data_IF_229441463366
#
_entry.id   IF_229441463366
#
_cell.length_a   1.000
_cell.length_b   1.000
_cell.length_c   1.000
_cell.angle_alpha   90.00
_cell.angle_beta   90.00
_cell.angle_gamma   90.00
#
_symmetry.space_group_name_H-M   'P 1'
#
loop_
_entity.id
_entity.type
_entity.pdbx_description
1 polymer ?
#
# COMPACT_ATOMS: atom_id res chain seq x y z
N UNK A 1 -7.13 12.66 5.34
CA UNK A 1 -7.49 11.37 5.95
C UNK A 1 -9.19 10.82 4.64
N UNK A 2 -9.74 11.62 5.51
CA UNK A 2 -11.05 11.10 4.66
C UNK A 2 -11.33 11.30 3.55
N UNK A 3 -11.01 12.27 2.70
CA UNK A 3 -11.06 12.69 1.20
C UNK A 3 -10.14 11.48 0.59
N UNK A 4 -8.95 11.10 0.68
CA UNK A 4 -8.42 9.86 0.17
C UNK A 4 -8.88 8.63 0.27
N UNK A 5 -9.53 7.95 1.55
CA UNK A 5 -10.55 7.09 1.94
C UNK A 5 -11.51 7.12 0.55
N UNK A 6 -12.29 8.05 0.56
CA UNK A 6 -13.43 8.24 -0.36
C UNK A 6 -13.21 8.19 -1.76
N UNK A 7 -11.55 8.65 -1.95
CA UNK A 7 -10.93 8.63 -3.42
C UNK A 7 -10.37 6.93 -3.63
N UNK A 8 -9.39 6.61 -3.05
CA UNK A 8 -9.33 4.90 -2.82
C UNK A 8 -10.22 4.01 -2.94
N UNK A 9 -11.67 4.40 -2.45
CA UNK A 9 -13.19 3.44 -2.84
C UNK A 9 -13.18 3.64 -4.40
N UNK A 10 -13.39 4.74 -4.70
CA UNK A 10 -13.92 4.57 -6.08
C UNK A 10 -12.61 3.98 -7.05
N UNK A 11 -11.31 4.14 -6.79
CA UNK A 11 -10.00 3.66 -7.32
C UNK A 11 -10.22 2.36 -7.36
N UNK A 12 -10.81 1.96 -6.24
CA UNK A 12 -11.41 0.33 -6.11
C UNK A 12 -11.77 -0.14 -7.35
N UNK A 13 -13.06 0.35 -7.18
CA UNK A 13 -14.37 0.20 -7.97
C UNK A 13 -13.48 0.35 -9.34
N UNK A 14 -12.89 0.91 -9.79
CA UNK A 14 -12.30 1.46 -11.01
C UNK A 14 -11.17 0.23 -11.57
N UNK A 15 -10.82 -0.54 -10.61
CA UNK A 15 -8.84 -0.83 -11.02
C UNK A 15 -7.95 0.19 -11.68
N UNK A 16 -7.91 1.65 -10.55
CA UNK A 16 -7.30 2.28 -11.16
C UNK A 16 -6.03 1.81 -10.99
N UNK A 17 -5.25 2.33 -12.11
CA UNK A 17 -3.47 1.67 -12.42
C UNK A 17 -2.44 2.77 -11.80
N UNK A 18 -2.85 4.19 -11.75
CA UNK A 18 -2.68 5.40 -11.42
C UNK A 18 -1.58 5.08 -10.29
N UNK A 19 -0.38 5.86 -10.86
CA UNK A 19 0.42 5.58 -8.89
C UNK A 19 0.25 6.59 -7.64
N UNK A 20 -0.93 6.66 -8.02
CA UNK A 20 -1.64 7.77 -6.42
C UNK A 20 -0.95 7.20 -5.07
N UNK A 21 -1.71 5.87 -5.11
CA UNK A 21 -0.68 5.55 -3.76
C UNK A 21 0.14 5.54 -3.47
N UNK A 22 1.46 5.40 -4.31
CA UNK A 22 2.81 5.57 -4.35
C UNK A 22 3.04 7.36 -4.09
N UNK A 23 3.20 7.77 -5.26
CA UNK A 23 3.01 9.00 -5.56
C UNK A 23 2.53 10.10 -4.28
N UNK A 24 1.50 10.44 -4.17
CA UNK A 24 0.84 10.98 -3.61
C UNK A 24 0.49 10.87 -1.91
N UNK A 25 -0.19 9.50 -1.32
CA UNK A 25 -0.29 9.24 -0.56
C UNK A 25 1.23 8.60 0.50
N UNK A 26 2.22 8.08 -0.23
CA UNK A 26 3.45 7.49 0.54
C UNK A 26 4.48 8.55 0.26
N UNK A 27 4.97 8.83 -1.08
CA UNK A 27 5.93 9.80 -1.45
C UNK A 27 5.77 11.37 -0.57
N UNK A 28 4.50 11.21 -0.99
CA UNK A 28 4.09 13.01 -1.16
C UNK A 28 3.93 13.31 0.63
N UNK A 29 3.09 12.33 1.32
CA UNK A 29 3.53 12.09 2.23
C UNK A 29 3.79 12.16 3.89
N UNK A 30 5.45 11.92 2.94
CA UNK A 30 6.07 11.95 3.72
C UNK A 30 6.87 13.70 3.54
N UNK A 31 6.70 14.11 2.16
CA UNK A 31 7.45 15.37 2.16
C UNK A 31 6.26 16.34 2.70
N UNK A 32 5.10 15.89 2.83
CA UNK A 32 4.36 17.04 3.32
C UNK A 32 4.51 16.67 5.15
N UNK A 33 5.22 15.89 5.76
CA UNK A 33 5.16 15.45 6.99
C UNK A 33 6.49 16.61 7.62
N UNK A 34 7.91 16.04 6.41
CA UNK A 34 9.41 16.38 6.82
C UNK A 34 10.21 17.14 6.49
N UNK A 35 9.25 17.35 4.80
CA UNK A 35 10.46 18.25 4.17
C UNK A 35 10.56 19.77 3.93
N UNK A 36 11.43 20.19 3.98
CA UNK A 36 11.94 21.89 3.97
C UNK A 36 10.80 22.26 3.37
N UNK A 37 10.45 23.92 3.56
CA UNK A 37 10.20 24.89 2.76
C UNK A 37 10.58 25.13 1.25
N UNK A 38 11.64 25.03 1.02
CA UNK A 38 12.48 25.10 -0.16
C UNK A 38 12.31 23.28 -1.17
N UNK A 39 12.50 22.19 -0.79
CA UNK A 39 11.82 21.07 -0.83
C UNK A 39 10.50 20.84 -0.95
N UNK A 40 9.26 21.25 -0.53
CA UNK A 40 7.70 21.32 -0.54
C UNK A 40 7.89 22.00 -1.79
N UNK A 41 8.38 23.22 -2.22
CA UNK A 41 8.05 24.21 -3.13
C UNK A 41 8.61 23.67 -4.55
N UNK A 42 9.89 22.55 -4.21
CA UNK A 42 10.33 22.20 -5.74
C UNK A 42 9.86 20.70 -5.84
N UNK A 43 8.65 19.78 -4.79
CA UNK A 43 8.25 18.75 -5.12
C UNK A 43 6.95 18.67 -5.06
N UNK A 44 6.35 19.19 -3.58
CA UNK A 44 4.90 19.02 -3.74
C UNK A 44 4.38 19.61 -4.80
N UNK A 45 4.49 21.00 -5.42
CA UNK A 45 3.43 21.63 -6.55
C UNK A 45 3.98 20.45 -7.89
N UNK A 46 4.80 19.43 -8.38
CA UNK A 46 5.20 18.96 -9.47
C UNK A 46 4.16 17.41 -9.51
N UNK A 47 4.12 17.29 -8.23
CA UNK A 47 4.01 15.93 -7.67
C UNK A 47 2.02 16.05 -7.77
N UNK A 48 2.07 17.05 -7.38
CA UNK A 48 0.24 17.56 -7.19
C UNK A 48 -0.35 17.34 -8.71
N UNK A 49 0.50 18.38 -9.30
CA UNK A 49 -0.09 18.63 -11.01
C UNK A 49 0.76 17.51 -12.00
N UNK A 50 1.21 16.67 -11.08
CA UNK A 50 1.71 14.88 -11.76
C UNK A 50 2.77 15.07 -13.06
N UNK A 51 3.68 15.95 -12.95
CA UNK A 51 4.42 16.11 -13.94
C UNK A 51 5.87 15.39 -13.39
N UNK A 52 5.89 15.60 -12.06
CA UNK A 52 6.75 14.33 -11.47
C UNK A 52 5.90 13.30 -10.31
N UNK A 53 6.49 12.17 -10.83
CA UNK A 53 6.67 10.62 -9.54
C UNK A 53 7.09 11.07 -8.35
N UNK A 54 6.59 10.31 -7.36
CA UNK A 54 7.34 9.58 -6.33
C UNK A 54 7.18 8.40 -5.94
N UNK A 55 8.16 7.66 -5.51
CA UNK A 55 8.35 6.71 -4.65
C UNK A 55 8.64 6.53 -3.25
N UNK A 56 7.97 5.48 -2.62
CA UNK A 56 8.79 5.22 -1.03
C UNK A 56 9.25 3.91 -0.96
N UNK A 57 10.56 4.24 -0.40
CA UNK A 57 11.57 2.75 -0.63
C UNK A 57 12.16 2.78 0.94
N UNK A 58 11.03 2.03 1.55
CA UNK A 58 11.37 1.46 2.91
C UNK A 58 11.48 -0.02 3.32
N UNK A 59 10.81 -0.91 2.61
CA UNK A 59 11.10 -2.10 2.84
C UNK A 59 12.48 -2.54 2.24
N UNK A 60 13.16 -3.67 2.82
CA UNK A 60 14.27 -4.26 2.42
C UNK A 60 14.38 -5.99 2.22
N UNK A 61 14.59 -6.56 1.81
CA UNK A 61 14.76 -7.98 1.26
C UNK A 61 14.45 -9.20 2.79
N UNK A 62 15.21 -8.67 3.82
CA UNK A 62 15.21 -9.44 5.35
C UNK A 62 14.26 -8.60 6.27
N UNK A 63 13.59 -7.52 5.58
CA UNK A 63 13.52 -6.92 6.94
C UNK A 63 11.61 -7.25 7.13
N UNK A 64 11.05 -8.30 6.75
CA UNK A 64 9.68 -8.58 7.05
C UNK A 64 8.57 -7.65 6.51
N UNK A 65 7.61 -7.88 7.45
CA UNK A 65 6.56 -6.22 7.66
C UNK A 65 7.14 -5.29 8.41
N UNK A 66 7.96 -5.18 8.96
CA UNK A 66 8.55 -4.36 10.29
C UNK A 66 8.92 -2.65 9.31
N UNK A 67 8.69 -1.55 9.20
CA UNK A 67 9.44 -0.59 8.76
C UNK A 67 10.76 0.19 9.50
N UNK A 68 10.67 -1.01 10.91
CA UNK A 68 12.02 -0.40 11.31
C UNK A 68 13.22 -0.90 10.91
N UNK A 69 13.01 -2.06 10.56
CA UNK A 69 14.10 -2.78 9.88
C UNK A 69 14.74 -2.84 8.96
N UNK A 70 15.98 -1.54 9.19
CA UNK A 70 16.60 -0.93 8.15
C UNK A 70 18.05 -1.59 8.47
N UNK A 71 18.60 -1.69 7.44
CA UNK A 71 19.81 -2.70 7.03
C UNK A 71 20.21 -1.58 5.89
N UNK A 72 19.81 -0.74 5.02
CA UNK A 72 20.25 0.37 3.99
C UNK A 72 21.00 0.99 4.79
N UNK A 73 22.73 1.14 5.22
CA UNK A 73 23.77 1.82 5.86
C UNK A 73 23.64 3.53 5.11
N UNK A 74 24.16 4.48 5.93
CA UNK A 74 24.58 5.60 5.94
C UNK A 74 25.53 5.79 6.39
N UNK A 75 26.59 5.71 5.41
CA UNK A 75 28.34 6.37 6.18
C UNK A 75 27.98 7.52 5.85
N UNK A 76 28.48 8.51 7.08
CA UNK A 76 28.51 10.06 7.03
C UNK A 76 29.73 10.46 6.48
N UNK A 77 29.96 11.02 5.35
CA UNK A 77 30.80 11.79 4.92
C UNK A 77 31.12 13.21 5.29
N UNK A 78 31.73 14.08 4.55
CA UNK A 78 32.10 15.52 5.33
C UNK A 78 30.93 16.26 4.61
N UNK A 79 30.26 15.84 3.65
CA UNK A 79 28.88 16.90 3.00
C UNK A 79 27.67 15.89 3.17
N UNK A 80 27.77 15.10 3.56
CA UNK A 80 26.53 14.70 4.15
C UNK A 80 26.58 12.96 4.29
N UNK A 81 25.97 11.87 3.27
CA UNK A 81 25.93 10.30 3.77
C UNK A 81 26.13 9.74 2.28
N UNK A 82 26.96 8.41 2.28
CA UNK A 82 27.02 7.48 1.45
C UNK A 82 26.11 6.18 1.61
N UNK A 83 24.98 5.69 0.66
CA UNK A 83 24.13 5.04 1.04
C UNK A 83 24.36 3.65 0.82
N UNK A 84 24.53 2.43 1.18
CA UNK A 84 24.66 1.33 0.74
C UNK A 84 24.00 -0.03 0.78
N UNK A 85 22.94 -0.49 0.08
CA UNK A 85 22.04 -1.84 0.34
C UNK A 85 20.87 -1.80 -0.37
N UNK A 86 19.98 -2.11 -0.83
CA UNK A 86 18.96 -2.45 -1.36
C UNK A 86 17.42 -2.14 -0.46
N UNK A 87 16.56 -1.77 -1.32
CA UNK A 87 15.45 -1.73 -0.65
C UNK A 87 14.42 -2.90 -2.17
N UNK A 88 13.60 -3.10 -1.26
CA UNK A 88 12.65 -4.15 -2.27
C UNK A 88 11.00 -3.70 -2.14
N UNK A 89 10.41 -4.44 -3.39
CA UNK A 89 8.48 -4.22 -3.36
C UNK A 89 8.96 -2.20 -3.53
N UNK A 90 9.27 -1.60 -4.12
CA UNK A 90 9.15 -0.41 -4.16
C UNK A 90 8.07 0.42 -5.30
N UNK A 91 6.94 0.40 -4.69
CA UNK A 91 5.35 0.47 -6.14
C UNK A 91 5.91 1.67 -6.76
N UNK A 92 5.74 1.23 -8.00
CA UNK A 92 5.97 2.33 -8.78
C UNK A 92 7.33 2.75 -9.18
N UNK A 93 8.42 2.24 -8.54
CA UNK A 93 9.33 3.11 -8.30
C UNK A 93 10.29 3.07 -9.70
N UNK A 94 9.70 2.28 -10.84
CA UNK A 94 10.20 2.32 -12.43
C UNK A 94 10.06 3.71 -13.03
N UNK A 95 8.66 4.40 -12.72
CA UNK A 95 8.28 4.98 -13.07
C UNK A 95 8.61 6.74 -12.54
N UNK A 96 9.19 6.40 -11.13
CA UNK A 96 9.40 7.19 -10.16
C UNK A 96 10.27 8.16 -10.25
N UNK A 97 10.17 9.73 -10.32
CA UNK A 97 11.44 10.62 -10.73
C UNK A 97 12.07 10.62 -9.41
N UNK A 98 11.86 10.57 -8.45
CA UNK A 98 12.97 10.54 -7.49
C UNK A 98 12.20 9.45 -6.08
N UNK A 99 12.50 8.98 -5.37
CA UNK A 99 12.64 7.87 -4.28
C UNK A 99 12.70 8.95 -2.76
N UNK A 100 11.63 8.62 -1.90
CA UNK A 100 12.02 9.00 -0.50
C UNK A 100 12.38 7.38 -0.21
N UNK A 101 13.75 7.61 0.70
CA UNK A 101 14.08 6.65 1.08
C UNK A 101 14.24 6.71 2.35
N UNK A 102 14.36 5.32 3.42
CA UNK A 102 14.96 5.40 4.81
C UNK A 102 16.21 4.50 4.99
N UNK A 103 16.90 5.20 5.49
CA UNK A 103 18.17 3.97 5.74
C UNK A 103 18.72 4.83 7.31
N UNK A 104 19.81 3.71 7.82
CA UNK A 104 20.64 3.66 9.04
C UNK A 104 21.40 4.78 9.24
N UNK A 105 21.51 5.44 9.98
CA UNK A 105 22.66 6.59 10.23
C UNK A 105 22.99 5.91 11.56
N UNK A 106 22.60 5.55 12.70
CA UNK A 106 22.68 4.77 13.59
C UNK A 106 22.00 3.65 14.68
N UNK A 107 22.66 3.24 15.79
CA UNK A 107 22.12 2.23 16.38
C UNK A 107 22.54 1.13 15.61
N UNK A 108 21.06 0.14 16.22
CA UNK A 108 21.30 -1.49 15.51
C UNK A 108 20.16 -1.62 14.38
N UNK A 109 20.02 -2.51 13.55
CA UNK A 109 19.46 -2.79 12.50
C UNK A 109 17.96 -2.61 12.32
N UNK A 110 17.62 -3.37 13.50
CA UNK A 110 16.04 -3.19 14.34
C UNK A 110 15.59 -2.06 14.80
N UNK A 111 16.73 -0.94 15.38
CA UNK A 111 16.17 -0.21 16.45
C UNK A 111 15.04 1.26 15.61
N UNK A 112 14.07 1.39 16.59
CA UNK A 112 13.21 2.61 15.63
C UNK A 112 13.99 3.50 15.29
N UNK A 113 15.18 4.19 16.79
CA UNK A 113 15.47 4.88 16.63
C UNK A 113 17.20 5.06 15.65
N UNK A 114 17.03 6.35 14.88
CA UNK A 114 18.83 5.94 14.17
C UNK A 114 18.23 5.80 12.62
N UNK A 115 17.00 5.72 12.65
CA UNK A 115 16.73 6.05 10.66
C UNK A 115 16.53 7.23 10.87
N UNK A 116 16.92 7.82 9.74
CA UNK A 116 17.15 8.94 8.47
C UNK A 116 15.96 8.67 7.19
N UNK A 117 16.02 9.57 6.75
CA UNK A 117 14.66 9.81 5.34
C UNK A 117 15.73 10.55 4.19
N UNK A 118 15.79 10.37 3.42
CA UNK A 118 16.60 11.39 2.26
C UNK A 118 15.61 11.01 0.89
N UNK A 119 15.31 12.53 0.25
CA UNK A 119 14.71 12.43 -1.03
C UNK A 119 15.92 11.71 -2.19
N UNK A 120 16.12 11.14 -2.64
CA UNK A 120 16.99 11.07 -4.00
C UNK A 120 16.38 11.03 -5.28
N UNK A 121 17.27 11.84 -6.23
CA UNK A 121 16.28 11.53 -8.18
C UNK A 121 16.79 10.54 -8.09
N UNK A 122 16.37 10.00 -9.50
CA UNK A 122 16.19 8.26 -9.95
C UNK A 122 17.76 8.36 -10.58
N UNK A 123 17.48 9.55 -11.15
CA UNK A 123 19.05 9.72 -12.15
C UNK A 123 20.11 9.96 -11.41
N UNK A 124 20.51 9.67 -9.80
CA UNK A 124 21.23 9.90 -8.79
C UNK A 124 22.39 8.39 -9.21
N UNK A 125 23.85 8.86 -9.72
CA UNK A 125 24.97 8.03 -9.35
C UNK A 125 24.70 7.06 -8.81
N UNK A 126 25.33 5.88 -9.07
CA UNK A 126 25.36 4.40 -8.17
C UNK A 126 23.84 4.04 -7.80
N UNK A 127 22.53 4.24 -8.13
CA UNK A 127 21.09 4.09 -7.71
C UNK A 127 21.02 3.44 -9.46
N UNK A 128 20.64 1.98 -8.79
CA UNK A 128 20.06 0.91 -10.22
C UNK A 128 18.94 0.64 -9.87
N UNK A 129 17.76 0.55 -10.83
CA UNK A 129 16.36 0.63 -10.37
C UNK A 129 15.99 -0.74 -11.04
N UNK A 130 15.91 -1.87 -10.48
CA UNK A 130 15.35 -2.32 -11.66
C UNK A 130 13.55 -3.06 -11.15
N UNK A 131 13.02 -2.87 -12.23
CA UNK A 131 11.53 -2.98 -12.01
C UNK A 131 10.84 -4.23 -12.79
N UNK A 132 9.64 -4.82 -11.75
CA UNK A 132 9.19 -5.72 -12.22
C UNK A 132 7.60 -5.83 -12.37
N UNK A 133 7.00 -6.51 -13.33
CA UNK A 133 5.37 -6.46 -13.01
C UNK A 133 4.75 -7.28 -11.83
N UNK A 134 3.74 -6.93 -11.47
CA UNK A 134 3.25 -7.58 -10.41
C UNK A 134 1.61 -8.23 -10.81
N UNK A 135 0.83 -9.48 -10.49
CA UNK A 135 0.13 -10.07 -10.65
C UNK A 135 -1.25 -9.56 -10.99
N UNK A 136 -1.55 -8.42 -10.17
CA UNK A 136 -2.57 -7.49 -10.41
C UNK A 136 -2.05 -6.49 -11.55
N UNK A 137 -1.26 -6.49 -12.27
CA UNK A 137 -1.12 -5.45 -13.49
C UNK A 137 -0.71 -4.11 -13.43
N UNK A 138 -0.06 -3.73 -12.17
CA UNK A 138 0.80 -2.77 -11.32
C UNK A 138 2.40 -3.29 -11.25
N UNK A 139 2.90 -2.37 -11.14
CA UNK A 139 4.65 -2.28 -11.03
C UNK A 139 5.33 -2.50 -9.76
N UNK A 140 6.11 -2.84 -9.71
CA UNK A 140 7.24 -2.59 -8.38
C UNK A 140 9.19 -3.07 -8.72
N UNK A 141 9.44 -2.33 -7.70
CA UNK A 141 10.86 -2.22 -8.27
C UNK A 141 11.89 -2.60 -7.32
N UNK A 142 13.25 -2.74 -7.45
CA UNK A 142 14.02 -3.21 -6.16
C UNK A 142 14.95 -2.01 -6.67
N UNK A 143 15.59 -1.02 -5.45
CA UNK A 143 16.59 -0.43 -5.39
C UNK A 143 17.85 -0.89 -5.03
N UNK A 144 19.16 -0.76 -5.76
CA UNK A 144 20.42 -1.28 -4.71
C UNK A 144 21.29 0.34 -4.84
N UNK A 145 21.75 0.60 -4.04
CA UNK A 145 22.43 1.46 -3.79
C UNK A 145 23.69 1.28 -3.42
N UNK A 146 24.52 1.69 -4.57
CA UNK A 146 26.20 1.36 -4.59
C UNK A 146 26.52 2.91 -4.16
N UNK A 147 27.32 2.94 -3.00
CA UNK A 147 27.70 3.93 -2.45
C UNK A 147 27.22 5.36 -3.19
N UNK A 148 25.74 5.68 -2.77
CA UNK A 148 24.96 6.99 -3.43
C UNK A 148 25.33 7.91 -3.20
N UNK A 149 25.21 8.91 -2.95
CA UNK A 149 25.48 10.22 -2.46
C UNK A 149 24.51 11.03 -2.00
N UNK A 150 24.45 11.49 -0.37
CA UNK A 150 23.34 12.01 -0.05
C UNK A 150 23.91 13.22 0.51
N UNK A 151 23.11 14.39 -0.12
CA UNK A 151 24.08 15.97 0.61
C UNK A 151 22.84 16.43 1.79
N UNK A 152 23.42 16.87 2.02
CA UNK A 152 22.43 17.89 2.74
C UNK A 152 21.16 18.18 2.53
N UNK A 153 21.31 18.71 1.32
CA UNK A 153 19.81 19.23 0.88
C UNK A 153 18.69 18.07 0.00
N UNK A 154 19.78 16.89 0.52
CA UNK A 154 18.54 15.38 0.05
C UNK A 154 17.74 14.88 1.44
N UNK A 155 18.25 15.06 2.38
CA UNK A 155 17.51 14.69 4.05
C UNK A 155 16.42 15.57 4.35
N UNK A 156 15.70 14.61 4.21
CA UNK A 156 14.43 14.97 4.66
C UNK A 156 14.60 14.88 6.21
N UNK A 157 13.78 15.88 6.72
CA UNK A 157 13.64 16.03 8.69
C UNK A 157 14.69 16.42 9.10
N UNK A 158 14.85 15.43 10.46
CA UNK A 158 15.83 15.37 11.35
C UNK A 158 16.79 13.97 11.27
N UNK A 159 17.93 14.17 11.63
CA UNK A 159 18.62 12.74 11.71
C UNK A 159 18.38 12.01 12.72
N UNK A 160 18.16 11.23 11.97
CA UNK A 160 18.03 9.56 13.81
C UNK A 160 16.63 9.40 13.76
N UNK A 161 15.36 11.03 13.60
CA UNK A 161 14.07 10.75 14.11
C UNK A 161 13.17 10.79 12.37
N UNK A 162 13.79 9.73 11.47
CA UNK A 162 12.47 9.52 10.31
C UNK A 162 11.92 8.54 10.62
N UNK A 163 11.76 7.65 11.85
CA UNK A 163 11.23 6.45 11.89
C UNK A 163 9.73 6.93 11.97
N UNK A 164 8.92 7.95 12.95
CA UNK A 164 7.79 8.12 13.45
C UNK A 164 6.96 8.52 11.99
N UNK A 165 7.18 9.66 11.37
CA UNK A 165 6.75 10.43 10.05
C UNK A 165 6.71 9.25 8.69
N UNK A 166 7.84 8.74 8.81
CA UNK A 166 7.61 7.05 8.36
C UNK A 166 6.35 5.93 8.59
N UNK A 167 6.33 5.77 9.41
CA UNK A 167 5.32 4.60 10.40
C UNK A 167 3.81 5.39 9.85
N UNK A 168 4.08 6.87 10.39
CA UNK A 168 2.60 7.90 10.13
C UNK A 168 1.87 7.35 8.68
N UNK A 169 3.32 7.68 8.05
CA UNK A 169 2.27 7.32 6.51
C UNK A 169 2.26 5.56 5.45
N UNK A 170 3.00 5.09 6.56
CA UNK A 170 2.43 3.59 6.00
C UNK A 170 1.48 3.26 6.65
N UNK A 171 1.27 3.98 7.86
CA UNK A 171 -0.32 3.86 8.41
C UNK A 171 -1.18 4.35 7.74
N UNK A 172 -1.00 5.88 6.71
CA UNK A 172 -1.82 6.05 5.78
C UNK A 172 -2.10 5.34 4.24
N UNK A 173 -1.08 4.71 4.40
CA UNK A 173 -0.52 3.64 2.95
C UNK A 173 -2.09 2.81 3.00
N UNK A 174 -1.64 1.98 4.44
CA UNK A 174 -2.82 0.64 4.96
C UNK A 174 -4.29 1.39 4.74
N UNK A 175 -4.82 2.58 5.61
CA UNK A 175 -6.07 2.96 5.03
C UNK A 175 -6.36 3.21 3.84
N UNK A 176 -5.14 3.78 2.50
CA UNK A 176 -5.86 4.20 1.43
C UNK A 176 -6.09 2.41 0.84
N UNK A 177 -5.23 1.62 0.61
CA UNK A 177 -5.44 0.62 0.07
C UNK A 177 -6.32 -0.41 0.65
N UNK A 178 -7.45 -0.19 2.40
CA UNK A 178 -8.41 -0.52 2.88
C UNK A 178 -9.11 -0.06 1.78
N UNK A 179 -9.14 1.11 1.63
CA UNK A 179 -10.78 1.80 1.17
C UNK A 179 -10.60 1.04 -0.25
N UNK A 180 -9.25 0.88 -1.18
CA UNK A 180 -9.44 0.31 -2.09
C UNK A 180 -9.76 -1.04 -2.82
N UNK A 181 -9.31 -1.48 -1.49
CA UNK A 181 -10.16 -2.74 -1.36
C UNK A 181 -11.86 -3.38 -0.88
N UNK A 182 -11.77 -2.24 -0.32
CA UNK A 182 -13.51 -2.02 -0.07
C UNK A 182 -14.24 -1.60 -1.37
N UNK A 183 -13.81 -0.75 -2.35
CA UNK A 183 -14.29 -0.54 -3.67
C UNK A 183 -14.49 -1.94 -4.49
N UNK A 184 -12.81 -3.03 -4.18
CA UNK A 184 -12.95 -3.76 -5.60
C UNK A 184 -14.30 -5.01 -4.49
N UNK A 185 -13.83 -5.07 -3.75
CA UNK A 185 -15.30 -6.00 -3.04
C UNK A 185 -16.47 -5.74 -3.21
N UNK A 186 -16.66 -4.57 -3.08
CA UNK A 186 -18.33 -3.80 -3.66
C UNK A 186 -18.65 -4.14 -5.08
N UNK A 187 -17.29 -4.46 -5.91
CA UNK A 187 -18.11 -4.98 -7.69
C UNK A 187 -17.99 -5.95 -7.43
N UNK A 188 -17.17 -7.29 -6.88
CA UNK A 188 -17.27 -8.59 -6.95
C UNK A 188 -18.59 -9.04 -6.40
N UNK A 189 -18.69 -8.69 -4.97
CA UNK A 189 -20.16 -9.17 -4.50
C UNK A 189 -21.66 -9.12 -5.30
N UNK A 190 -21.60 -7.53 -6.22
CA UNK A 190 -22.69 -6.81 -6.92
C UNK A 190 -22.80 -7.75 -8.27
N UNK A 191 -21.16 -7.86 -8.63
CA UNK A 191 -21.10 -8.40 -10.11
C UNK A 191 -21.70 -10.17 -10.06
N UNK A 192 -21.40 -10.84 -8.86
CA UNK A 192 -21.78 -11.91 -8.04
C UNK A 192 -23.15 -12.48 -8.38
N UNK A 193 -23.90 -11.22 -7.46
CA UNK A 193 -25.37 -11.34 -7.34
C UNK A 193 -26.21 -11.17 -8.98
N UNK A 194 -25.40 -9.98 -9.73
CA UNK A 194 -25.87 -10.14 -10.72
C UNK A 194 -25.46 -11.40 -11.75
N UNK A 195 -24.19 -12.12 -12.13
CA UNK A 195 -24.49 -12.98 -12.74
C UNK A 195 -24.97 -14.02 -12.13
N UNK A 196 -25.35 -14.59 -11.17
CA UNK A 196 -26.52 -15.97 -10.49
C UNK A 196 -27.62 -15.43 -10.97
N UNK A 197 -28.10 -14.48 -10.84
CA UNK A 197 -29.68 -13.88 -11.79
C UNK A 197 -30.04 -14.27 -12.93
N UNK A 198 -28.54 -14.22 -13.85
CA UNK A 198 -28.75 -14.31 -15.09
C UNK A 198 -28.00 -15.44 -15.85
N UNK A 199 -27.68 -16.33 -14.84
CA UNK A 199 -27.04 -17.63 -15.42
C UNK A 199 -27.91 -18.51 -14.94
N UNK A 200 -28.53 -19.18 -15.75
CA UNK A 200 -29.08 -20.60 -15.63
C UNK A 200 -28.35 -22.08 -15.72
N UNK A 201 -28.66 -22.82 -14.60
CA UNK A 201 -28.00 -24.05 -14.79
C UNK A 201 -29.55 -25.35 -14.28
N UNK A 202 -29.23 -26.21 -14.44
CA UNK A 202 -30.43 -27.19 -14.02
C UNK A 202 -31.81 -26.56 -13.96
N UNK A 203 -32.11 -26.03 -15.07
CA UNK A 203 -33.48 -25.22 -15.41
C UNK A 203 -34.17 -23.87 -14.59
N UNK A 204 -33.40 -23.57 -14.00
CA UNK A 204 -32.95 -22.92 -12.78
C UNK A 204 -31.62 -21.57 -12.69
N UNK A 205 -32.00 -20.07 -12.48
CA UNK A 205 -31.32 -19.26 -12.34
C UNK A 205 -30.09 -19.83 -11.04
N UNK A 206 -28.95 -19.68 -10.88
CA UNK A 206 -27.89 -19.55 -9.85
C UNK A 206 -28.43 -19.21 -8.61
N UNK A 207 -29.05 -18.28 -8.60
CA UNK A 207 -29.41 -17.49 -7.58
C UNK A 207 -30.42 -18.38 -7.00
N UNK A 208 -31.51 -19.32 -7.38
CA UNK A 208 -32.33 -19.92 -6.73
C UNK A 208 -31.92 -21.08 -5.58
N UNK A 209 -30.88 -21.23 -5.96
CA UNK A 209 -29.87 -22.23 -4.55
C UNK A 209 -29.40 -21.72 -3.81
N UNK A 210 -30.09 -22.00 -2.70
CA UNK A 210 -29.98 -21.36 -1.00
C UNK A 210 -28.41 -21.16 -0.66
N UNK A 211 -27.94 -22.49 -0.96
CA UNK A 211 -26.65 -22.32 -0.64
C UNK A 211 -25.56 -21.16 -1.47
N UNK A 212 -25.90 -20.69 -2.51
CA UNK A 212 -25.61 -19.85 -3.09
C UNK A 212 -25.57 -18.36 -3.06
N UNK A 213 -27.19 -18.69 -2.64
CA UNK A 213 -27.63 -17.00 -1.27
C UNK A 213 -27.09 -16.93 -0.27
N UNK A 214 -26.83 -17.88 0.43
CA UNK A 214 -26.02 -17.96 1.85
C UNK A 214 -24.79 -17.29 1.31
N UNK A 215 -24.25 -17.72 0.74
CA UNK A 215 -22.95 -17.40 0.07
C UNK A 215 -22.63 -15.61 -0.11
N UNK A 216 -23.22 -15.51 -0.92
CA UNK A 216 -23.63 -14.14 -1.57
C UNK A 216 -23.80 -13.16 -0.16
N UNK A 217 -24.87 -13.60 0.48
CA UNK A 217 -24.86 -12.80 2.15
C UNK A 217 -23.52 -12.72 2.82
N UNK A 218 -22.59 -13.93 3.01
CA UNK A 218 -21.83 -13.72 3.72
C UNK A 218 -20.59 -12.63 3.00
N UNK A 219 -20.40 -12.61 2.17
CA UNK A 219 -19.63 -11.83 1.20
C UNK A 219 -19.78 -10.38 1.33
N UNK A 220 -21.26 -10.34 1.23
CA UNK A 220 -21.72 -8.89 1.70
C UNK A 220 -21.64 -8.50 3.26
N UNK A 221 -21.95 -9.54 4.13
CA UNK A 221 -21.35 -9.31 5.82
C UNK A 221 -19.89 -8.72 5.76
N UNK A 222 -19.05 -9.45 5.21
CA UNK A 222 -17.82 -9.28 5.37
C UNK A 222 -17.17 -8.01 4.90
N UNK A 223 -17.47 -7.43 3.80
CA UNK A 223 -18.03 -6.12 2.75
C UNK A 223 -18.41 -5.14 4.08
N UNK A 224 -19.28 -4.82 4.75
CA UNK A 224 -20.05 -4.24 5.58
C UNK A 224 -19.26 -4.19 6.84
N UNK A 225 -18.70 -5.41 7.42
CA UNK A 225 -17.64 -4.93 8.37
C UNK A 225 -16.85 -4.55 7.98
N UNK A 226 -15.69 -4.24 7.07
CA UNK A 226 -14.80 -3.76 7.17
C UNK A 226 -14.94 -2.54 6.53
N UNK A 227 -16.22 -2.18 6.16
CA UNK A 227 -16.20 -0.64 6.07
C UNK A 227 -16.81 -0.16 7.17
N UNK A 228 -17.55 -0.58 8.01
CA UNK A 228 -17.43 0.01 9.19
C UNK A 228 -16.26 0.36 9.81
N UNK A 229 -15.51 -1.03 9.89
CA UNK A 229 -14.07 -0.84 10.54
C UNK A 229 -12.82 0.26 9.88
N UNK A 230 -13.39 0.68 8.90
CA UNK A 230 -12.73 1.23 7.60
C UNK A 230 -12.93 2.82 8.74
N UNK A 231 -14.17 3.33 8.43
CA UNK A 231 -14.44 4.25 9.14
C UNK A 231 -13.89 4.90 10.25
N UNK A 232 -13.98 3.64 11.25
CA UNK A 232 -13.81 3.78 12.40
C UNK A 232 -11.90 4.03 12.29
N UNK A 233 -11.19 3.49 12.13
CA UNK A 233 -9.71 3.89 11.75
C UNK A 233 -9.32 4.82 11.21
N UNK A 234 -10.29 5.50 10.17
CA UNK A 234 -9.74 6.70 9.16
C UNK A 234 -10.05 7.75 10.66
N UNK A 235 -11.31 7.82 11.23
CA UNK A 235 -11.54 8.66 12.22
C UNK A 235 -10.76 8.94 13.45
N UNK A 236 -10.05 7.65 13.76
CA UNK A 236 -9.43 7.73 15.12
C UNK A 236 -7.68 8.13 14.49
N UNK A 237 -6.95 7.72 13.45
CA UNK A 237 -6.08 8.06 13.11
C UNK A 237 -6.37 10.00 12.80
N UNK A 238 -7.35 10.03 12.31
CA UNK A 238 -7.38 11.62 11.68
C UNK A 238 -7.69 12.58 13.14
N UNK A 239 -7.83 11.78 14.11
CA UNK A 239 -7.99 12.72 15.61
C UNK A 239 -7.11 12.65 15.84
N UNK A 240 -6.24 11.85 15.57
CA UNK A 240 -4.43 11.16 16.56
C UNK A 240 -5.11 10.52 17.85
N UNK A 241 -5.76 9.51 17.89
CA UNK A 241 -6.41 8.74 18.73
C UNK A 241 -5.14 8.00 19.53
N UNK A 242 -5.33 7.88 20.58
CA UNK A 242 -4.49 6.67 21.02
C UNK A 242 -4.93 5.77 20.62
N UNK A 243 -6.53 5.00 19.86
CA UNK A 243 -6.50 3.84 19.73
C UNK A 243 -6.00 3.90 17.88
N UNK A 244 -5.25 4.71 17.57
CA UNK A 244 -5.55 5.05 15.96
C UNK A 244 -4.53 3.68 15.14
N UNK A 245 -3.15 3.08 16.08
CA UNK A 245 -2.53 2.23 15.66
C UNK A 245 -3.17 0.89 15.54
N UNK A 246 -3.98 0.72 16.61
CA UNK A 246 -4.53 -0.34 16.89
C UNK A 246 -5.58 -0.61 16.17
N UNK A 247 -6.27 0.11 15.34
CA UNK A 247 -7.38 0.37 14.17
C UNK A 247 -6.98 -0.04 13.33
N UNK A 248 -5.67 0.49 13.21
CA UNK A 248 -5.10 0.33 11.69
C UNK A 248 -4.99 -1.15 11.47
N UNK A 249 -4.14 -1.89 12.25
CA UNK A 249 -4.23 -2.96 12.64
C UNK A 249 -5.55 -3.77 12.43
N UNK A 250 -6.18 -3.79 13.18
CA UNK A 250 -7.65 -4.44 13.20
C UNK A 250 -8.30 -4.64 11.62
N UNK A 251 -8.18 -3.15 11.02
CA UNK A 251 -8.37 -3.04 9.59
C UNK A 251 -8.39 -3.90 8.94
N UNK A 252 -6.62 -3.82 8.78
CA UNK A 252 -5.44 -4.94 8.03
C UNK A 252 -5.83 -5.91 7.67
N UNK A 253 -6.32 -6.42 9.19
CA UNK A 253 -6.09 -8.19 9.22
C UNK A 253 -7.75 -8.35 8.82
N UNK A 254 -9.01 -7.38 9.08
CA UNK A 254 -10.16 -7.85 8.84
C UNK A 254 -10.00 -7.61 7.15
N UNK A 255 -9.37 -6.43 6.54
CA UNK A 255 -9.67 -6.04 5.20
C UNK A 255 -9.06 -7.35 4.17
N UNK A 256 -7.86 -7.85 4.76
CA UNK A 256 -7.10 -8.56 4.16
C UNK A 256 -7.79 -10.37 4.09
N UNK A 257 -8.80 -10.88 5.13
CA UNK A 257 -9.50 -12.37 5.22
C UNK A 257 -10.45 -12.21 4.61
N UNK A 258 -11.27 -10.55 4.30
CA UNK A 258 -12.63 -10.39 3.74
C UNK A 258 -11.87 -10.53 2.10
N UNK A 259 -10.92 -9.89 1.65
CA UNK A 259 -10.56 -9.50 0.27
C UNK A 259 -10.47 -11.19 -0.22
N UNK A 260 -9.79 -11.72 0.39
CA UNK A 260 -9.24 -13.69 0.23
C UNK A 260 -10.81 -14.18 -0.12
N UNK A 261 -11.62 -13.95 0.88
CA UNK A 261 -12.84 -14.96 1.02
C UNK A 261 -13.99 -14.58 0.24
N UNK A 262 -14.09 -12.85 -0.08
CA UNK A 262 -14.96 -12.17 -1.18
C UNK A 262 -14.04 -12.73 -2.79
N UNK A 263 -13.34 -12.31 -2.99
CA UNK A 263 -12.49 -12.52 -3.99
C UNK A 263 -12.60 -14.07 -4.76
N UNK A 264 -12.40 -15.22 -4.18
CA UNK A 264 -12.45 -16.72 -4.29
C UNK A 264 -13.82 -16.93 -4.66
N UNK A 265 -14.81 -16.61 -3.57
CA UNK A 265 -16.05 -16.92 -3.68
C UNK A 265 -16.94 -15.98 -4.94
N UNK A 266 -16.22 -15.19 -5.18
CA UNK A 266 -16.71 -14.38 -6.33
C UNK A 266 -15.91 -15.44 -7.56
N UNK A 267 -15.42 -15.83 -7.63
CA UNK A 267 -14.15 -16.52 -8.78
C UNK A 267 -14.72 -17.53 -9.02
N UNK A 268 -15.18 -18.67 -7.79
CA UNK A 268 -15.91 -19.82 -7.76
C UNK A 268 -17.19 -20.05 -8.30
N UNK A 269 -17.86 -18.85 -8.01
CA UNK A 269 -19.43 -18.29 -8.23
C UNK A 269 -19.46 -18.39 -9.71
N UNK A 270 -18.67 -17.62 -10.73
CA UNK A 270 -18.49 -17.57 -11.93
C UNK A 270 -18.03 -18.91 -12.72
N UNK A 271 -17.84 -19.11 -12.24
CA UNK A 271 -17.05 -21.23 -12.65
C UNK A 271 -15.97 -20.44 -13.42
N UNK A 272 -15.91 -21.42 -14.50
CA UNK A 272 -14.52 -21.24 -15.29
C UNK A 272 -14.85 -19.85 -16.12
N UNK A 273 -15.85 -19.09 -16.24
CA UNK A 273 -15.74 -17.82 -16.71
C UNK A 273 -14.82 -16.77 -15.56
N UNK A 274 -14.82 -17.43 -14.02
CA UNK A 274 -14.15 -16.48 -12.96
C UNK A 274 -12.62 -16.45 -13.50
N UNK A 275 -12.15 -17.07 -13.96
CA UNK A 275 -10.27 -17.62 -14.28
C UNK A 275 -10.03 -17.09 -15.81
N UNK A 276 -11.09 -16.36 -16.21
CA UNK A 276 -10.68 -16.13 -17.69
C UNK A 276 -10.28 -14.72 -17.66
N UNK A 277 -9.59 -14.29 -18.92
CA UNK A 277 -9.05 -12.75 -18.77
C UNK A 277 -10.15 -11.79 -19.30
N UNK A 278 -11.26 -12.23 -20.01
CA UNK A 278 -12.69 -11.91 -20.23
C UNK A 278 -13.27 -11.26 -19.76
N UNK A 279 -13.55 -11.78 -18.43
CA UNK A 279 -13.79 -11.49 -17.03
C UNK A 279 -13.37 -10.96 -16.10
N UNK A 280 -13.82 -9.36 -15.69
CA UNK A 280 -13.25 -8.77 -14.41
C UNK A 280 -13.44 -9.35 -13.25
N UNK A 281 -13.63 -10.39 -12.99
CA UNK A 281 -13.56 -10.87 -11.74
C UNK A 281 -12.28 -11.02 -11.40
N UNK A 282 -11.72 -11.75 -12.05
CA UNK A 282 -10.30 -12.54 -11.70
C UNK A 282 -9.31 -11.04 -11.56
N UNK A 283 -9.22 -10.07 -12.04
CA UNK A 283 -8.48 -8.53 -11.90
C UNK A 283 -8.83 -8.42 -10.55
N UNK A 284 -9.79 -8.04 -10.08
CA UNK A 284 -10.04 -7.94 -9.38
C UNK A 284 -9.59 -8.69 -8.13
N UNK A 285 -9.76 -10.09 -8.16
CA UNK A 285 -9.18 -11.17 -6.64
C UNK A 285 -7.78 -10.98 -7.43
N UNK A 286 -7.03 -11.00 -8.36
CA UNK A 286 -5.60 -10.35 -8.37
C UNK A 286 -5.33 -9.42 -7.53
N UNK A 287 -6.20 -8.24 -7.28
CA UNK A 287 -5.49 -7.05 -7.04
C UNK A 287 -5.63 -7.26 -5.62
N UNK A 288 -6.70 -7.64 -4.95
CA UNK A 288 -7.48 -7.92 -3.63
C UNK A 288 -6.00 -8.98 -2.77
N UNK A 289 -5.19 -9.66 -3.84
CA UNK A 289 -4.27 -10.71 -3.72
C UNK A 289 -3.19 -9.77 -2.99
N UNK A 290 -3.00 -9.00 -3.89
CA UNK A 290 -1.66 -7.95 -3.77
C UNK A 290 -1.81 -7.14 -2.45
N UNK A 291 -3.07 -6.38 -1.74
CA UNK A 291 -3.51 -5.32 -1.13
C UNK A 291 -3.31 -6.51 -0.32
N UNK A 292 -3.84 -7.64 -0.03
CA UNK A 292 -3.27 -8.47 1.34
C UNK A 292 -2.08 -8.87 1.84
N UNK A 293 -1.27 -8.83 0.68
CA UNK A 293 0.29 -8.68 1.19
C UNK A 293 0.75 -7.41 1.52
N UNK A 294 0.23 -6.16 1.02
CA UNK A 294 0.99 -5.11 0.66
C UNK A 294 0.92 -4.44 2.41
N UNK A 295 1.85 -3.93 3.09
CA UNK A 295 2.32 -3.14 4.10
C UNK A 295 2.13 -4.52 5.45
N UNK A 296 2.00 -5.74 5.00
CA UNK A 296 1.64 -6.72 6.33
C UNK A 296 0.76 -7.35 6.01
N UNK A 297 0.82 -8.76 5.89
CA UNK A 297 -0.34 -9.50 5.89
C UNK A 297 -1.37 -9.78 6.96
N UNK A 298 -2.58 -10.67 6.68
CA UNK A 298 -3.25 -10.71 7.59
C UNK A 298 -2.60 -11.04 9.42
N UNK A 299 -1.73 -11.88 8.98
CA UNK A 299 -1.33 -12.92 10.17
C UNK A 299 -0.41 -11.63 10.99
N UNK A 300 0.66 -11.35 10.93
CA UNK A 300 1.45 -9.95 11.12
C UNK A 300 0.40 -9.07 11.88
N UNK A 301 -0.80 -8.41 10.79
CA UNK A 301 -1.52 -7.09 11.51
C UNK A 301 -2.24 -7.94 13.25
N UNK A 302 -2.79 -8.95 12.58
CA UNK A 302 -3.04 -9.77 14.27
C UNK A 302 -2.43 -9.79 15.18
N UNK A 303 -0.93 -10.76 14.96
CA UNK A 303 0.08 -10.53 16.16
C UNK A 303 0.39 -8.94 16.19
N UNK A 304 0.29 -7.81 15.94
CA UNK A 304 0.68 -6.20 15.95
C UNK A 304 -0.46 -5.82 16.94
N UNK A 305 -1.84 -6.36 16.14
CA UNK A 305 -3.11 -5.95 17.40
C UNK A 305 -3.17 -6.13 18.70
N UNK A 306 -2.97 -7.73 18.95
CA UNK A 306 -2.45 -8.47 19.82
C UNK A 306 -1.37 -8.01 21.13
N UNK A 307 -0.29 -7.38 20.64
CA UNK A 307 0.68 -6.86 21.01
C UNK A 307 0.44 -5.65 22.13
#
# INVERSE_FOLDING_TARGET
QLDTMVLMEQFGKGLVLEPFLASIVLGGGVLKRVANEAQRKAWLEVVIDGSKQLALAYAEPDSGFEPHNVAVAGNKTNDGYTLTGTKCMVLHGKTADAFVVSFRTSGGVVDQSGISLALIPADREGLTVQGFPTVDGLQSSELTFDQVSVTADDLLGEIDNGFGPLNEVINDGILAVAAEALGAMEILYKDTVAYTQAREQFDHPLSDFQVLQHRMVEMFMEYEQCKSLLFRATMEVAAGGDDAQRCVHALKHLVGKAAFFVGENAVQTHGGMGVTEELRVGHYFKRLLVIEAQFGNTDYHLDQFSA
#
